data_IF_514408204311
#
_entry.id   IF_514408204311
#
_cell.length_a   1.000
_cell.length_b   1.000
_cell.length_c   1.000
_cell.angle_alpha   90.00
_cell.angle_beta   90.00
_cell.angle_gamma   90.00
#
_symmetry.space_group_name_H-M   'P 1'
#
loop_
_entity.id
_entity.type
_entity.pdbx_description
1 polymer ?
#
# COMPACT_ATOMS: atom_id res chain seq x y z
N UNK A 1 -3.38 4.04 28.34
CA UNK A 1 -2.43 4.72 27.00
C UNK A 1 -0.91 4.29 27.50
N UNK A 2 0.10 3.78 26.72
CA UNK A 2 1.52 3.64 26.99
C UNK A 2 2.25 4.15 25.81
N UNK A 3 3.42 5.03 25.82
CA UNK A 3 4.71 4.92 24.83
C UNK A 3 4.56 3.99 23.96
N UNK A 4 3.96 2.59 23.70
CA UNK A 4 3.34 1.96 22.91
C UNK A 4 2.31 2.50 21.98
N UNK A 5 1.58 2.59 22.23
CA UNK A 5 0.01 3.00 22.03
C UNK A 5 0.36 4.43 21.07
N UNK A 6 1.30 5.34 21.33
CA UNK A 6 1.87 6.59 20.67
C UNK A 6 2.81 6.99 20.13
N UNK A 7 3.75 5.53 19.90
CA UNK A 7 5.18 5.29 18.68
C UNK A 7 4.14 4.29 17.33
N UNK A 8 3.10 3.33 17.66
CA UNK A 8 2.77 2.90 16.91
C UNK A 8 1.48 3.89 16.29
N UNK A 9 1.07 4.68 16.53
CA UNK A 9 -0.28 5.87 16.26
C UNK A 9 1.11 6.86 15.49
N UNK A 10 1.70 7.08 15.87
CA UNK A 10 2.78 8.20 14.83
C UNK A 10 3.23 7.30 13.49
N UNK A 11 4.08 5.99 13.70
CA UNK A 11 4.29 5.07 12.42
C UNK A 11 2.82 5.05 11.46
N UNK A 12 1.79 4.71 12.23
CA UNK A 12 0.38 4.99 11.00
C UNK A 12 0.04 5.81 10.66
N UNK A 13 0.04 7.11 11.10
CA UNK A 13 -0.17 8.11 11.00
C UNK A 13 0.58 9.06 9.61
N UNK A 14 1.94 8.60 9.91
CA UNK A 14 3.14 9.24 8.68
C UNK A 14 3.40 8.23 7.99
N UNK A 15 2.93 6.93 7.67
CA UNK A 15 3.04 5.98 6.79
C UNK A 15 1.84 6.11 5.89
N UNK A 16 0.72 6.16 6.84
CA UNK A 16 -0.60 6.19 6.04
C UNK A 16 -1.06 7.47 5.55
N UNK A 17 -0.22 8.55 6.07
CA UNK A 17 -0.98 10.22 5.14
C UNK A 17 -0.02 10.28 4.02
N UNK A 18 1.33 9.63 4.01
CA UNK A 18 2.12 9.81 2.79
C UNK A 18 1.76 9.40 1.77
N UNK A 19 1.09 7.33 1.93
CA UNK A 19 0.14 6.85 0.68
C UNK A 19 -0.98 7.61 0.58
N UNK A 20 -1.98 8.36 1.18
CA UNK A 20 -2.96 9.12 1.30
C UNK A 20 -2.83 9.88 0.20
N UNK A 21 -1.78 11.20 0.43
CA UNK A 21 -1.25 12.24 -0.48
C UNK A 21 -0.68 12.05 -2.03
N UNK A 22 -0.20 10.12 -1.60
CA UNK A 22 0.20 9.74 -3.13
C UNK A 22 -0.66 9.51 -4.10
N UNK A 23 -2.46 8.86 -3.52
CA UNK A 23 -3.18 9.18 -3.86
C UNK A 23 -4.12 9.94 -4.41
N UNK A 24 -4.01 11.19 -3.53
CA UNK A 24 -4.68 12.39 -3.86
C UNK A 24 -4.36 13.44 -4.88
N UNK A 25 -2.79 12.92 -4.96
CA UNK A 25 -2.08 13.38 -6.12
C UNK A 25 -2.64 13.09 -7.35
N UNK A 26 -2.87 11.35 -7.53
CA UNK A 26 -3.08 10.94 -8.97
C UNK A 26 -4.60 11.51 -8.98
N UNK A 27 -5.52 12.05 -8.07
CA UNK A 27 -6.72 12.18 -8.33
C UNK A 27 -6.84 14.13 -8.61
N UNK A 28 -6.03 14.43 -7.94
CA UNK A 28 -5.89 16.15 -8.18
C UNK A 28 -4.64 16.81 -8.24
N UNK A 29 -3.63 15.96 -8.46
CA UNK A 29 -2.50 16.54 -9.46
C UNK A 29 -2.52 16.88 -10.54
N UNK A 30 -1.26 17.74 -11.23
CA UNK A 30 -1.01 18.01 -11.97
C UNK A 30 -1.13 16.72 -12.87
N UNK A 31 -1.83 16.79 -14.12
CA UNK A 31 -2.55 15.99 -14.96
C UNK A 31 -3.56 14.16 -14.23
N UNK A 32 -3.84 14.77 -13.67
CA UNK A 32 -4.96 13.88 -12.73
C UNK A 32 -4.98 12.64 -13.24
N UNK A 33 -6.01 11.80 -12.81
CA UNK A 33 -6.03 10.67 -13.45
C UNK A 33 -5.74 10.14 -14.83
N UNK A 34 -5.98 11.68 -16.15
CA UNK A 34 -5.63 11.01 -16.92
C UNK A 34 -4.41 10.76 -17.62
N UNK A 35 -4.19 12.04 -16.93
CA UNK A 35 -2.29 11.74 -17.01
C UNK A 35 -1.52 10.36 -16.44
N UNK A 36 -1.69 9.99 -15.23
CA UNK A 36 -1.66 9.03 -14.54
C UNK A 36 -2.09 7.76 -15.30
N UNK A 37 -3.43 7.81 -16.03
CA UNK A 37 -3.74 6.64 -16.43
C UNK A 37 -2.75 6.13 -17.86
N UNK A 38 -2.24 7.46 -18.68
CA UNK A 38 -1.37 7.45 -19.99
C UNK A 38 0.14 7.08 -19.37
N UNK A 39 0.76 6.98 -18.31
CA UNK A 39 1.90 6.55 -17.41
C UNK A 39 2.08 5.29 -17.23
N UNK A 40 0.35 4.55 -16.74
CA UNK A 40 0.22 2.99 -16.72
C UNK A 40 0.48 2.35 -17.70
N UNK A 41 -0.44 3.11 -18.81
CA UNK A 41 -0.51 2.52 -20.41
C UNK A 41 1.13 2.40 -20.74
N UNK A 42 2.06 3.50 -20.45
CA UNK A 42 2.91 3.34 -21.41
C UNK A 42 4.65 2.23 -20.53
N UNK A 43 4.04 1.93 -19.53
CA UNK A 43 4.75 0.80 -18.92
C UNK A 43 3.93 0.11 -19.05
N UNK A 44 3.21 -0.31 -19.48
CA UNK A 44 2.51 -1.62 -20.07
C UNK A 44 1.42 -2.39 -18.72
N UNK A 45 0.95 -1.60 -17.97
CA UNK A 45 -0.09 -1.68 -17.18
C UNK A 45 -1.60 -1.72 -17.82
N UNK A 46 -2.20 -2.36 -17.91
CA UNK A 46 -3.10 -1.96 -19.26
C UNK A 46 -4.60 -2.51 -18.63
N UNK A 47 -5.73 -1.91 -18.93
CA UNK A 47 -6.07 -0.50 -19.44
C UNK A 47 -5.62 0.50 -18.25
N UNK A 48 -4.77 1.23 -18.89
CA UNK A 48 -4.40 2.52 -17.76
C UNK A 48 -5.33 2.98 -16.74
N UNK A 49 -6.48 3.70 -17.21
CA UNK A 49 -7.39 4.51 -16.79
C UNK A 49 -7.89 3.77 -15.37
N UNK A 50 -8.04 1.90 -15.88
CA UNK A 50 -8.76 1.12 -14.58
C UNK A 50 -7.13 1.21 -13.28
N UNK A 51 -6.21 1.17 -13.83
CA UNK A 51 -5.16 0.89 -13.10
C UNK A 51 -5.03 2.73 -12.56
N UNK A 52 -4.78 3.70 -13.36
CA UNK A 52 -5.27 4.78 -12.18
C UNK A 52 -6.08 5.19 -11.04
N UNK A 53 -7.66 4.57 -11.19
CA UNK A 53 -8.50 4.95 -10.49
C UNK A 53 -8.03 3.73 -9.16
N UNK A 54 -8.03 2.51 -9.93
CA UNK A 54 -7.61 1.54 -8.37
C UNK A 54 -6.40 2.19 -7.92
N UNK A 55 -5.26 2.58 -8.29
CA UNK A 55 -4.02 2.57 -7.37
C UNK A 55 -4.29 4.04 -6.59
N UNK A 56 -5.12 4.95 -7.49
CA UNK A 56 -5.37 6.56 -6.63
C UNK A 56 -6.80 6.04 -5.05
N UNK A 57 -7.41 5.43 -5.57
CA UNK A 57 -8.61 4.81 -4.61
C UNK A 57 -7.24 3.72 -3.53
N UNK A 58 -6.77 2.80 -3.77
CA UNK A 58 -6.52 2.24 -3.02
C UNK A 58 -5.25 3.24 -2.22
N UNK A 59 -4.64 3.58 -2.32
CA UNK A 59 -3.54 4.99 -1.79
C UNK A 59 -4.40 5.53 -1.34
N UNK A 60 -4.83 6.16 -1.34
CA UNK A 60 -6.08 6.78 -0.76
C UNK A 60 -6.64 6.43 0.52
N UNK A 61 -6.99 5.38 0.42
CA UNK A 61 -8.33 3.98 0.83
C UNK A 61 -7.63 3.65 1.97
N UNK A 62 -6.45 3.09 1.68
CA UNK A 62 -5.08 2.58 2.64
C UNK A 62 -4.43 3.18 3.80
N UNK A 63 -4.27 4.55 3.02
CA UNK A 63 -3.49 5.05 3.22
C UNK A 63 -4.10 5.80 4.79
N UNK A 64 -5.33 6.69 4.13
CA UNK A 64 -6.64 6.91 5.34
C UNK A 64 -6.79 6.08 6.62
N UNK A 65 -7.26 4.66 6.03
CA UNK A 65 -7.76 3.62 7.04
C UNK A 65 -6.25 2.88 7.53
N UNK A 66 -5.06 2.88 7.14
CA UNK A 66 -3.73 2.87 8.56
C UNK A 66 -3.55 4.06 9.52
N UNK A 67 -3.52 5.17 8.51
CA UNK A 67 -4.03 6.63 9.93
C UNK A 67 -4.89 6.46 11.01
N UNK A 68 -5.89 6.30 10.58
CA UNK A 68 -7.25 5.80 11.38
C UNK A 68 -6.99 4.65 12.41
N UNK A 69 -6.26 3.73 11.76
CA UNK A 69 -6.18 2.26 12.34
C UNK A 69 -7.23 1.77 12.05
N UNK A 70 -8.27 1.28 10.56
CA UNK A 70 -9.34 0.67 10.92
C UNK A 70 -8.91 -0.72 10.16
N UNK A 71 -9.57 -1.52 10.85
CA UNK A 71 -9.03 -2.69 9.63
C UNK A 71 -7.68 -3.27 9.74
N UNK A 72 -6.97 -2.97 10.53
CA UNK A 72 -5.48 -2.32 9.90
C UNK A 72 -4.77 -3.34 9.17
N UNK A 73 -4.75 -4.55 9.34
CA UNK A 73 -4.74 -5.87 8.03
C UNK A 73 -4.86 -5.44 6.60
N UNK A 74 -6.14 -5.08 6.81
CA UNK A 74 -6.41 -4.50 5.23
C UNK A 74 -5.98 -3.43 4.28
N UNK A 75 -5.78 -2.08 5.08
CA UNK A 75 -5.03 -1.26 4.81
C UNK A 75 -3.26 -1.53 4.51
N UNK A 76 -2.84 -2.44 5.23
CA UNK A 76 -1.71 -2.84 5.28
C UNK A 76 -1.21 -4.11 4.27
N UNK A 77 -2.78 -4.79 3.75
CA UNK A 77 -2.32 -5.49 2.51
C UNK A 77 -2.33 -4.62 1.05
N UNK A 78 -2.95 -3.33 1.40
CA UNK A 78 -3.21 -2.41 0.09
C UNK A 78 -1.70 -1.74 0.32
N UNK A 79 -1.20 -1.50 0.86
CA UNK A 79 0.43 -1.24 0.48
C UNK A 79 1.28 -2.45 0.17
N UNK A 80 1.31 -3.25 1.08
CA UNK A 80 2.04 -4.90 0.23
C UNK A 80 1.59 -4.61 -1.32
N UNK A 81 -0.01 -4.85 -1.64
CA UNK A 81 -0.25 -4.99 -3.43
C UNK A 81 0.61 -3.83 -4.05
N UNK A 82 0.36 -2.64 -3.58
CA UNK A 82 1.29 -1.27 -4.20
C UNK A 82 2.36 -1.37 -4.67
N UNK A 83 2.93 -1.43 -3.43
CA UNK A 83 4.27 -1.85 -3.76
C UNK A 83 4.88 -2.87 -4.60
N UNK A 84 4.39 -3.83 -3.82
CA UNK A 84 4.57 -5.20 -4.86
C UNK A 84 4.77 -4.87 -6.52
N UNK A 85 3.40 -3.41 -7.15
CA UNK A 85 3.42 -3.63 -8.36
C UNK A 85 4.37 -2.28 -8.69
N UNK A 86 4.60 -1.68 -7.67
CA UNK A 86 5.23 -0.11 -8.50
C UNK A 86 7.01 -0.70 -8.07
N UNK A 87 7.20 -2.03 -7.11
CA UNK A 87 8.64 -2.13 -7.39
C UNK A 87 8.78 -3.38 -8.38
N UNK A 88 8.36 -4.26 -9.15
CA UNK A 88 8.15 -4.97 -10.20
C UNK A 88 7.74 -4.31 -11.45
N UNK A 89 7.11 -3.07 -11.93
CA UNK A 89 7.20 -2.53 -12.63
C UNK A 89 7.60 -1.27 -12.90
N UNK A 90 8.38 -0.27 -11.83
CA UNK A 90 8.96 0.50 -12.50
C UNK A 90 10.74 0.65 -11.62
N UNK A 91 10.41 -0.18 -10.41
CA UNK A 91 11.78 -0.03 -9.36
C UNK A 91 13.00 -0.45 -10.06
N UNK A 92 12.75 -1.86 -10.26
CA UNK A 92 13.33 -3.80 -10.54
C UNK A 92 14.02 -3.16 -11.35
N UNK A 93 14.33 -2.52 -12.30
CA UNK A 93 15.35 -2.24 -13.44
C UNK A 93 16.14 -1.37 -12.79
N UNK A 94 15.95 -0.67 -11.87
CA UNK A 94 17.30 0.39 -11.30
C UNK A 94 17.76 0.03 -9.76
N UNK A 95 17.69 -1.88 -9.43
CA UNK A 95 18.35 -2.48 -8.42
C UNK A 95 17.50 -1.85 -7.16
N UNK A 96 18.28 -1.86 -6.12
CA UNK A 96 17.62 -1.50 -4.65
C UNK A 96 17.88 -0.08 -4.26
N UNK A 97 18.77 0.75 -4.40
CA UNK A 97 19.11 1.75 -3.68
C UNK A 97 17.54 2.95 -4.40
N UNK A 98 17.56 3.64 -3.29
CA UNK A 98 16.42 4.25 -3.69
C UNK A 98 17.08 5.83 -4.26
N UNK A 99 18.37 6.19 -4.15
CA UNK A 99 18.71 7.11 -5.04
C UNK A 99 19.01 6.80 -6.30
N UNK A 100 18.95 5.97 -6.48
CA UNK A 100 18.79 5.19 -8.09
C UNK A 100 17.09 5.09 -8.70
N UNK A 101 16.16 5.78 -7.60
CA UNK A 101 15.28 4.96 -7.91
C UNK A 101 14.58 3.35 -8.18
N UNK A 102 15.57 2.87 -6.94
CA UNK A 102 15.15 1.52 -6.86
C UNK A 102 14.04 1.07 -5.94
N UNK A 103 14.35 0.21 -5.73
CA UNK A 103 12.40 -0.68 -5.09
C UNK A 103 13.28 -0.38 -3.35
N UNK A 104 14.35 0.03 -2.67
CA UNK A 104 14.40 0.04 -1.48
C UNK A 104 12.98 0.39 -0.83
N UNK A 105 12.84 1.60 -1.11
CA UNK A 105 11.64 2.29 -0.08
C UNK A 105 9.74 1.76 -0.36
N UNK A 106 9.89 1.11 -1.88
CA UNK A 106 8.77 0.00 -1.83
C UNK A 106 8.86 -1.30 -1.13
N UNK A 107 9.86 -1.75 -0.24
CA UNK A 107 10.37 -2.74 0.51
C UNK A 107 10.00 -2.11 1.82
N UNK A 108 10.47 -0.92 2.52
CA UNK A 108 10.30 -0.11 3.51
C UNK A 108 8.45 0.31 3.86
N UNK A 109 8.15 0.49 2.73
CA UNK A 109 6.70 1.10 3.48
C UNK A 109 5.86 -0.10 3.39
N UNK A 110 6.19 -1.07 2.78
CA UNK A 110 5.38 -2.82 2.53
C UNK A 110 5.64 -3.06 3.93
N UNK A 111 7.38 -3.41 4.30
CA UNK A 111 7.18 -3.62 5.59
C UNK A 111 6.83 -2.72 7.14
N UNK A 112 7.04 -1.91 6.86
CA UNK A 112 6.19 -1.45 7.69
C UNK A 112 4.89 -1.52 7.76
N UNK A 113 4.31 -1.27 7.42
CA UNK A 113 2.70 -1.63 6.88
C UNK A 113 2.56 -3.18 7.61
N UNK A 114 2.95 -4.20 7.12
CA UNK A 114 2.89 -5.01 7.76
C UNK A 114 3.16 -5.62 9.30
N UNK A 115 4.70 -5.06 9.61
CA UNK A 115 5.03 -4.80 10.91
C UNK A 115 3.92 -4.01 11.61
N UNK A 116 3.33 -3.23 11.71
CA UNK A 116 1.94 -2.01 12.00
C UNK A 116 0.85 -3.26 12.26
N UNK A 117 0.70 -3.96 11.07
CA UNK A 117 -0.32 -5.19 11.16
C UNK A 117 -0.34 -6.30 12.25
N UNK A 118 0.91 -6.49 12.71
CA UNK A 118 1.70 -7.70 12.73
C UNK A 118 1.45 -7.26 14.53
N UNK A 119 2.14 -5.65 15.16
CA UNK A 119 1.75 -5.38 16.31
C UNK A 119 0.64 -5.11 16.43
N UNK A 120 -0.11 -4.77 15.95
CA UNK A 120 -1.91 -4.17 15.85
C UNK A 120 -1.89 -2.71 15.95
N UNK A 121 -2.80 -1.77 16.29
CA UNK A 121 -2.99 -0.48 15.96
C UNK A 121 -2.45 0.06 17.29
N UNK A 122 -2.59 -0.51 18.25
CA UNK A 122 -2.52 0.57 19.32
C UNK A 122 -3.92 0.32 20.22
N UNK A 123 -3.88 1.47 21.26
CA UNK A 123 -5.24 1.71 21.83
C UNK A 123 -5.83 2.88 20.86
N UNK A 124 -5.14 3.95 20.46
CA UNK A 124 -5.75 4.97 20.02
C UNK A 124 -5.90 4.64 18.26
N UNK A 125 -6.46 3.56 17.99
CA UNK A 125 -7.27 3.55 16.80
C UNK A 125 -8.72 3.05 16.36
N UNK A 126 -9.46 2.76 15.29
CA UNK A 126 -10.93 2.64 15.28
C UNK A 126 -11.06 1.34 15.46
N UNK A 127 -9.51 -0.07 15.49
CA UNK A 127 -9.85 -0.89 15.57
C UNK A 127 -9.77 -1.42 17.13
N UNK A 128 -9.16 -0.92 18.22
CA UNK A 128 -9.68 -0.74 19.33
C UNK A 128 -10.55 0.18 19.98
N UNK A 129 -11.57 1.31 19.40
CA UNK A 129 -12.47 2.20 19.97
C UNK A 129 -13.69 0.92 19.35
N UNK A 130 -13.67 0.02 18.51
CA UNK A 130 -14.78 -0.38 17.21
C UNK A 130 -14.89 -1.72 18.48
N UNK A 131 -13.95 -2.48 18.47
CA UNK A 131 -13.67 -4.38 17.99
C UNK A 131 -13.45 -4.90 19.41
N UNK A 132 -12.40 -3.71 20.50
CA UNK A 132 -11.68 -4.51 21.21
C UNK A 132 -12.57 -5.29 22.26
N UNK A 133 -14.13 -5.28 22.31
CA UNK A 133 -14.97 -6.01 22.79
C UNK A 133 -15.34 -7.18 22.09
N UNK A 134 -15.14 -7.63 20.71
CA UNK A 134 -15.52 -8.66 19.60
C UNK A 134 -14.14 -9.18 19.29
N UNK A 135 -14.30 -10.88 19.26
CA UNK A 135 -13.72 -11.89 18.66
C UNK A 135 -12.82 -11.53 17.47
N UNK A 136 -13.73 -10.36 16.65
CA UNK A 136 -12.72 -9.64 15.59
C UNK A 136 -11.55 -8.88 15.70
N UNK A 137 -11.42 -8.38 17.00
CA UNK A 137 -10.02 -7.63 17.47
C UNK A 137 -8.92 -8.80 17.30
N UNK A 138 -8.82 -9.76 17.80
CA UNK A 138 -7.76 -11.09 17.50
C UNK A 138 -7.25 -11.23 16.33
N UNK A 139 -8.25 -10.82 15.45
CA UNK A 139 -7.62 -10.92 13.89
C UNK A 139 -6.98 -9.86 13.65
N UNK A 140 -7.30 -8.95 13.82
CA UNK A 140 -6.78 -7.47 13.63
C UNK A 140 -5.24 -7.44 14.14
N UNK A 141 -4.70 -7.98 14.86
CA UNK A 141 -3.20 -8.00 15.30
C UNK A 141 -2.47 -9.86 14.68
N UNK A 142 -1.41 -9.52 15.76
CA UNK A 142 -0.59 -9.90 15.57
C UNK A 142 -0.06 -11.32 14.39
N UNK A 143 -0.07 -12.73 14.50
CA UNK A 143 -0.53 -13.58 13.71
C UNK A 143 -0.92 -13.44 12.48
N UNK A 144 -2.38 -13.43 12.71
CA UNK A 144 -3.17 -13.20 12.37
C UNK A 144 -3.25 -11.68 11.62
N UNK A 145 -2.68 -10.93 11.94
CA UNK A 145 -2.52 -9.28 10.93
C UNK A 145 -1.58 -9.72 10.14
N UNK A 146 -0.22 -10.20 10.50
CA UNK A 146 0.80 -10.62 9.65
C UNK A 146 -0.16 -11.61 8.10
N UNK A 147 -0.28 -12.53 8.85
CA UNK A 147 -0.91 -13.37 7.61
C UNK A 147 -2.00 -12.72 6.86
N UNK A 148 -3.16 -11.75 7.21
CA UNK A 148 -3.72 -10.97 6.20
C UNK A 148 -3.23 -9.66 5.84
N UNK A 149 -2.27 -8.91 6.27
CA UNK A 149 -2.07 -8.42 5.39
C UNK A 149 -0.93 -8.43 3.92
N UNK A 150 -0.21 -9.93 4.45
CA UNK A 150 0.94 -10.36 3.49
C UNK A 150 0.35 -11.02 2.63
N UNK A 151 -0.90 -12.40 2.92
CA UNK A 151 -1.53 -13.03 2.30
C UNK A 151 -2.13 -12.02 0.95
N UNK A 152 -3.12 -11.11 1.56
CA UNK A 152 -3.89 -10.49 0.75
C UNK A 152 -3.61 -9.45 -0.30
N UNK A 153 -2.33 -8.94 0.39
CA UNK A 153 -1.23 -7.97 -0.47
C UNK A 153 -0.72 -8.45 -1.23
N UNK A 154 -0.33 -9.73 -1.24
CA UNK A 154 0.60 -10.48 -2.31
C UNK A 154 0.05 -11.02 -3.48
N UNK A 155 -1.57 -11.69 -2.82
CA UNK A 155 -2.42 -12.24 -4.26
C UNK A 155 -2.61 -10.96 -4.73
N UNK A 156 -3.07 -10.09 -4.33
CA UNK A 156 -3.26 -8.69 -4.56
C UNK A 156 -2.45 -8.33 -6.04
N UNK A 157 -1.64 -8.02 -5.55
CA UNK A 157 -0.57 -7.75 -6.09
C UNK A 157 0.13 -8.33 -7.62
N UNK A 158 0.59 -9.70 -7.01
CA UNK A 158 0.81 -10.91 -7.89
C UNK A 158 -0.74 -11.36 -9.03
N UNK A 159 -1.88 -10.83 -8.89
CA UNK A 159 -2.82 -11.42 -9.30
C UNK A 159 -3.12 -10.05 -10.67
N UNK A 160 -2.69 -8.65 -10.01
CA UNK A 160 -2.71 -7.74 -10.62
C UNK A 160 -1.76 -7.51 -12.29
N UNK A 161 0.02 -7.91 -11.71
CA UNK A 161 0.80 -8.13 -12.23
C UNK A 161 0.45 -8.79 -13.53
N UNK A 162 -0.34 -10.39 -13.36
CA UNK A 162 -0.57 -11.30 -13.97
C UNK A 162 -1.83 -11.41 -14.77
N UNK A 163 -2.78 -10.47 -14.54
CA UNK A 163 -3.42 -10.14 -15.38
C UNK A 163 -3.52 -8.97 -16.33
N UNK A 164 -3.27 -8.24 -15.69
CA UNK A 164 -2.95 -6.73 -16.50
C UNK A 164 -1.69 -5.84 -16.80
N UNK A 165 -0.57 -6.93 -16.14
CA UNK A 165 0.63 -6.10 -16.73
C UNK A 165 1.23 -6.74 -18.17
N UNK A 166 1.65 -5.60 -19.10
CA UNK A 166 1.61 -6.32 -20.47
C UNK A 166 2.77 -4.98 -20.86
N UNK A 167 4.51 -5.59 -20.66
CA UNK A 167 5.25 -4.42 -21.17
C UNK A 167 5.85 -4.58 -22.58
N UNK A 168 6.14 -2.83 -22.87
CA UNK A 168 6.85 -3.29 -24.11
C UNK A 168 7.25 -3.82 -24.81
N UNK A 169 7.36 -4.59 -26.05
CA UNK A 169 8.44 -5.21 -26.19
C UNK A 169 9.36 -4.49 -26.05
N UNK A 170 11.01 -4.58 -25.37
CA UNK A 170 12.32 -4.53 -25.55
C UNK A 170 12.25 -4.05 -26.95
N UNK A 171 12.60 -2.75 -26.98
CA UNK A 171 13.28 -2.27 -28.53
C UNK A 171 14.80 -2.61 -28.23
N UNK A 172 15.36 -3.56 -29.16
CA UNK A 172 16.57 -4.01 -29.12
C UNK A 172 17.33 -2.55 -29.28
N UNK A 173 18.73 -2.83 -28.06
CA UNK A 173 19.97 -1.56 -28.38
C UNK A 173 20.84 -1.69 -29.35
#
# INVERSE_FOLDING_TARGET
MTAYDVGVLILRVVLGLTMAAHGYNKFFGKGGLAGTAGWFDSMGMKPGMFHARIAATTEMAAGLGLAVGLLTPIPAAGFVALMLVAAWTVHKPNGFFIVKEGWEYNLVLAASAVGIATIGAGKISLDYALFSGTGLYDLLHGWWGLLISVVLGMAGGIGQLVIFYRPPAKTGA
#
